data_IF_073673199127
#
_entry.id   IF_073673199127
#
_cell.length_a   1.000
_cell.length_b   1.000
_cell.length_c   1.000
_cell.angle_alpha   90.00
_cell.angle_beta   90.00
_cell.angle_gamma   90.00
#
_symmetry.space_group_name_H-M   'P 1'
#
loop_
_entity.id
_entity.type
_entity.pdbx_description
1 polymer ?
#
# COMPACT_ATOMS: atom_id res chain seq x y z
N UNK A 1 -15.89 1.17 -26.86
CA UNK A 1 -14.44 0.51 -27.06
C UNK A 1 -13.39 0.96 -26.87
N UNK A 2 -13.52 3.05 -27.04
CA UNK A 2 -12.43 3.62 -26.77
C UNK A 2 -12.14 3.57 -25.10
N UNK A 3 -12.87 3.63 -24.00
CA UNK A 3 -12.11 3.76 -22.40
C UNK A 3 -11.81 2.57 -22.26
N UNK A 4 -12.23 0.99 -23.01
CA UNK A 4 -11.33 0.04 -22.48
C UNK A 4 -9.83 0.31 -22.66
N UNK A 5 -9.53 0.66 -23.87
CA UNK A 5 -8.00 0.19 -24.19
C UNK A 5 -7.15 1.36 -23.52
N UNK A 6 -7.93 2.36 -22.53
CA UNK A 6 -7.23 3.90 -22.17
C UNK A 6 -7.17 3.09 -20.43
N UNK A 7 -8.28 2.43 -20.07
CA UNK A 7 -7.76 1.49 -18.80
C UNK A 7 -6.69 1.06 -18.56
N UNK A 8 -6.67 -0.09 -19.83
CA UNK A 8 -4.94 -0.76 -20.03
C UNK A 8 -3.55 -0.24 -19.84
N UNK A 9 -3.71 0.85 -20.71
CA UNK A 9 -2.68 1.69 -20.51
C UNK A 9 -2.67 2.42 -19.64
N UNK A 10 -3.29 2.90 -18.40
CA UNK A 10 -3.42 3.49 -16.99
C UNK A 10 -2.77 2.22 -15.77
N UNK A 11 -3.03 1.19 -15.77
CA UNK A 11 -2.74 0.31 -15.18
C UNK A 11 -1.65 -0.47 -14.89
N UNK A 12 -1.01 -0.14 -15.67
CA UNK A 12 1.03 -0.42 -16.13
C UNK A 12 1.37 0.79 -15.27
N UNK A 13 1.15 2.01 -15.78
CA UNK A 13 1.88 3.05 -14.60
C UNK A 13 1.30 2.85 -13.45
N UNK A 14 0.37 2.60 -12.85
CA UNK A 14 -0.36 3.32 -11.91
C UNK A 14 0.29 1.79 -10.67
N UNK A 15 0.10 0.87 -11.59
CA UNK A 15 1.40 -0.79 -10.61
C UNK A 15 2.50 -0.26 -10.44
N UNK A 16 3.28 0.49 -11.28
CA UNK A 16 4.27 1.48 -11.15
C UNK A 16 4.60 2.12 -9.81
N UNK A 17 3.86 2.86 -10.10
CA UNK A 17 3.66 4.15 -8.64
C UNK A 17 3.47 3.02 -7.26
N UNK A 18 2.49 2.08 -6.95
CA UNK A 18 1.92 1.40 -6.40
C UNK A 18 3.26 0.56 -5.61
N UNK A 19 4.37 0.58 -6.66
CA UNK A 19 5.52 -0.19 -5.87
C UNK A 19 6.42 0.70 -5.40
N UNK A 20 6.57 1.64 -5.75
CA UNK A 20 7.20 3.00 -5.34
C UNK A 20 6.78 3.49 -3.91
N UNK A 21 5.81 3.13 -3.79
CA UNK A 21 5.05 3.96 -2.79
C UNK A 21 4.73 2.84 -2.00
N UNK A 22 4.95 1.41 -1.81
CA UNK A 22 4.62 0.43 -0.95
C UNK A 22 6.34 0.16 -0.90
N UNK A 23 7.31 0.33 -1.30
CA UNK A 23 8.89 0.60 -1.03
C UNK A 23 8.80 1.69 -0.01
N UNK A 24 8.84 3.00 -0.27
CA UNK A 24 8.41 3.97 0.68
C UNK A 24 8.13 3.79 2.01
N UNK A 25 6.66 3.61 2.05
CA UNK A 25 6.04 3.02 3.28
C UNK A 25 6.61 1.96 4.02
N UNK A 26 7.24 1.01 3.14
CA UNK A 26 8.06 -0.22 3.76
C UNK A 26 9.44 0.68 4.94
N UNK A 27 10.24 1.25 3.83
CA UNK A 27 11.43 1.86 4.57
C UNK A 27 10.96 2.95 5.88
N UNK A 28 9.99 4.00 5.92
CA UNK A 28 9.75 4.84 6.87
C UNK A 28 9.08 3.75 7.83
N UNK A 29 8.34 2.42 7.35
CA UNK A 29 7.82 1.96 8.77
C UNK A 29 8.80 1.15 9.05
N UNK A 30 10.09 0.45 8.52
CA UNK A 30 10.93 -0.02 9.02
C UNK A 30 12.16 1.01 9.98
N UNK A 31 12.26 1.99 9.79
CA UNK A 31 12.95 3.09 10.19
C UNK A 31 12.28 3.66 11.11
N UNK A 32 10.74 3.61 11.56
CA UNK A 32 10.26 3.67 12.71
C UNK A 32 10.31 2.70 13.72
N UNK A 33 10.13 1.36 13.11
CA UNK A 33 10.62 0.16 13.88
C UNK A 33 11.73 0.15 14.62
N UNK A 34 12.94 0.89 13.55
CA UNK A 34 14.17 0.45 14.45
C UNK A 34 14.35 1.67 15.78
N UNK A 35 13.94 3.03 15.52
CA UNK A 35 13.54 3.70 16.51
C UNK A 35 12.64 3.72 17.74
N UNK A 36 11.77 2.68 17.26
CA UNK A 36 10.99 2.61 18.24
C UNK A 36 11.28 1.18 19.53
N UNK A 37 12.72 -0.02 18.60
CA UNK A 37 13.34 -0.63 19.32
C UNK A 37 13.88 0.26 20.60
N UNK A 38 15.12 1.09 19.77
CA UNK A 38 15.88 1.79 20.32
C UNK A 38 15.27 2.43 21.45
N UNK A 39 13.91 2.63 21.50
CA UNK A 39 13.20 3.80 22.36
C UNK A 39 13.07 5.19 22.36
N UNK A 40 13.80 5.53 21.52
CA UNK A 40 13.92 6.66 20.47
C UNK A 40 13.27 7.38 20.45
N UNK A 41 11.74 6.74 20.18
CA UNK A 41 10.25 7.33 19.61
C UNK A 41 9.79 7.71 20.56
N UNK A 42 9.95 9.63 20.21
CA UNK A 42 9.29 10.14 21.26
C UNK A 42 8.02 10.34 20.85
N UNK A 43 7.38 10.14 21.98
CA UNK A 43 5.44 10.32 22.07
C UNK A 43 5.15 8.89 21.36
N UNK A 44 5.44 7.80 21.27
CA UNK A 44 4.74 6.35 20.87
C UNK A 44 3.66 6.62 21.41
N UNK A 45 2.52 6.70 20.86
CA UNK A 45 0.84 5.83 21.89
C UNK A 45 1.02 4.64 21.12
N UNK A 46 0.09 3.68 21.96
CA UNK A 46 -0.46 2.35 21.55
C UNK A 46 -0.32 2.43 19.79
N UNK A 47 -1.47 3.31 19.20
CA UNK A 47 -1.88 3.65 17.62
C UNK A 47 -1.08 3.50 17.22
N UNK A 48 0.29 4.64 17.13
CA UNK A 48 1.73 4.66 16.48
C UNK A 48 1.96 3.26 16.06
N UNK A 49 2.18 2.58 17.44
CA UNK A 49 2.95 0.89 17.19
C UNK A 49 1.90 -0.09 16.41
N UNK A 50 0.90 0.40 16.82
CA UNK A 50 -0.24 -0.52 15.67
C UNK A 50 -0.10 -0.26 13.78
N UNK A 51 0.04 0.74 13.83
CA UNK A 51 0.15 1.14 12.74
C UNK A 51 1.53 1.31 11.90
N UNK A 52 2.88 1.39 12.49
CA UNK A 52 4.15 0.76 12.13
C UNK A 52 4.31 -0.89 11.82
N UNK A 53 3.24 -1.51 12.45
CA UNK A 53 2.81 -2.74 12.06
C UNK A 53 2.15 -3.29 10.96
N UNK A 54 1.11 -2.40 11.26
CA UNK A 54 -0.15 -3.25 9.83
C UNK A 54 1.09 -1.68 8.49
N UNK A 55 1.73 -1.23 8.66
CA UNK A 55 2.83 -0.81 7.78
C UNK A 55 3.55 -1.51 7.14
N UNK A 56 3.93 -2.08 7.83
CA UNK A 56 5.19 -3.71 7.65
C UNK A 56 4.51 -4.33 6.80
N UNK A 57 3.88 -4.93 7.37
CA UNK A 57 2.73 -5.97 6.48
C UNK A 57 1.80 -5.55 5.24
N UNK A 58 1.17 -4.57 5.06
CA UNK A 58 1.31 -4.32 3.79
C UNK A 58 1.76 -3.62 2.61
N UNK A 59 3.44 -3.36 3.13
CA UNK A 59 4.48 -3.38 2.32
C UNK A 59 4.95 -4.19 1.89
N UNK A 60 5.35 -5.44 2.37
CA UNK A 60 5.83 -6.61 1.93
C UNK A 60 4.63 -7.01 1.23
N UNK A 61 3.40 -7.02 1.34
CA UNK A 61 2.25 -7.82 1.09
C UNK A 61 2.03 -7.51 -0.53
N UNK A 62 1.85 -5.54 -0.37
CA UNK A 62 1.82 -4.92 -1.91
C UNK A 62 2.63 -5.45 -2.36
N UNK A 63 4.20 -5.06 -2.14
CA UNK A 63 5.17 -5.52 -2.93
C UNK A 63 4.84 -6.15 -3.53
N UNK A 64 4.43 -8.16 -2.79
CA UNK A 64 4.50 -9.18 -3.31
C UNK A 64 3.24 -9.04 -4.73
N UNK A 65 2.29 -8.38 -4.36
CA UNK A 65 1.26 -8.38 -4.97
C UNK A 65 1.37 -7.60 -6.39
N UNK A 66 2.47 -6.69 -6.59
CA UNK A 66 2.69 -6.02 -7.31
C UNK A 66 3.69 -6.32 -8.65
N UNK A 67 4.71 -7.38 -7.90
CA UNK A 67 5.34 -8.54 -8.63
C UNK A 67 4.43 -9.49 -9.33
N UNK A 68 3.68 -10.11 -8.61
CA UNK A 68 2.68 -11.30 -9.49
C UNK A 68 1.62 -10.67 -10.40
N UNK A 69 1.64 -9.07 -10.14
CA UNK A 69 0.90 -8.34 -11.19
C UNK A 69 2.28 -8.02 -12.75
N UNK A 70 3.35 -7.82 -12.09
CA UNK A 70 4.01 -7.37 -12.79
C UNK A 70 4.39 -8.62 -14.36
N UNK A 71 4.60 -9.83 -13.28
CA UNK A 71 5.06 -11.36 -13.82
C UNK A 71 3.96 -11.94 -14.46
N UNK A 72 2.51 -11.70 -14.45
CA UNK A 72 1.31 -11.72 -15.06
C UNK A 72 1.45 -10.61 -16.74
N UNK A 73 1.47 -9.83 -16.65
CA UNK A 73 2.02 -8.77 -17.52
C UNK A 73 2.99 -8.95 -18.76
N UNK A 74 4.30 -9.69 -17.66
CA UNK A 74 5.06 -9.79 -18.67
C UNK A 74 5.25 -11.53 -19.64
N UNK A 75 4.36 -11.98 -18.93
CA UNK A 75 4.63 -13.50 -19.19
C UNK A 75 3.58 -14.57 -20.16
N UNK A 76 2.18 -13.22 -20.20
CA UNK A 76 0.96 -13.57 -21.49
C UNK A 76 0.50 -15.00 -21.45
N UNK A 77 0.19 -15.88 -20.14
CA UNK A 77 -0.43 -16.88 -20.28
C UNK A 77 -1.89 -16.76 -19.65
N UNK A 78 -2.58 -17.34 -20.58
CA UNK A 78 -3.88 -17.18 -20.78
C UNK A 78 -5.13 -17.87 -19.52
N UNK A 79 -4.15 -17.99 -18.42
CA UNK A 79 -4.92 -19.47 -17.04
C UNK A 79 -4.50 -19.05 -16.12
N UNK A 80 -4.46 -17.59 -15.24
CA UNK A 80 -4.60 -17.05 -14.00
C UNK A 80 -4.41 -15.83 -13.55
N UNK A 81 -5.55 -15.37 -14.74
CA UNK A 81 -6.21 -13.72 -13.73
C UNK A 81 -6.95 -13.75 -12.51
N UNK A 82 -7.04 -15.01 -11.85
CA UNK A 82 -7.84 -14.70 -10.86
C UNK A 82 -7.19 -14.80 -9.52
N UNK A 83 -5.35 -15.54 -9.74
CA UNK A 83 -4.60 -15.67 -8.97
C UNK A 83 -3.76 -13.70 -8.63
N UNK A 84 -3.80 -13.25 -9.59
CA UNK A 84 -3.26 -11.78 -9.66
C UNK A 84 -4.15 -10.98 -8.67
N UNK A 85 -5.68 -11.10 -9.09
CA UNK A 85 -6.40 -10.47 -8.29
C UNK A 85 -6.93 -10.52 -7.24
N UNK A 86 -6.87 -12.17 -6.45
CA UNK A 86 -7.07 -12.40 -4.92
C UNK A 86 -5.74 -11.57 -4.26
N UNK A 87 -4.53 -11.77 -4.58
CA UNK A 87 -3.27 -11.01 -4.33
C UNK A 87 -3.63 -9.41 -4.28
N UNK A 88 -3.95 -8.78 -5.33
CA UNK A 88 -4.26 -7.54 -5.02
C UNK A 88 -5.62 -6.74 -3.69
N UNK A 89 -6.49 -8.00 -4.06
CA UNK A 89 -7.38 -7.69 -2.58
C UNK A 89 -6.95 -7.55 -1.90
N UNK A 90 -6.24 -9.15 -1.60
CA UNK A 90 -5.39 -9.07 -0.06
C UNK A 90 -4.69 -7.83 0.38
N UNK A 91 -3.66 -7.31 -0.52
CA UNK A 91 -2.63 -6.04 -0.41
C UNK A 91 -3.87 -4.73 -0.25
N UNK A 92 -4.81 -4.64 -1.06
CA UNK A 92 -5.65 -3.86 -0.39
C UNK A 92 -6.47 -3.52 0.52
N UNK A 93 -6.85 -4.95 1.42
CA UNK A 93 -7.20 -4.63 3.21
C UNK A 93 -6.62 -5.01 4.19
N UNK A 94 -5.47 -5.25 3.63
CA UNK A 94 -4.18 -5.28 4.48
C UNK A 94 -3.91 -3.39 4.34
N UNK A 95 -3.87 -2.63 3.20
CA UNK A 95 -3.39 -1.65 3.02
C UNK A 95 -4.85 -0.78 3.60
N UNK A 96 -6.04 -0.83 3.57
CA UNK A 96 -7.08 -0.33 4.31
C UNK A 96 -6.97 -0.66 5.75
N UNK A 97 -6.44 -1.57 6.52
CA UNK A 97 -6.17 -1.45 8.22
C UNK A 97 -5.23 -0.31 8.15
N UNK A 98 -3.79 -0.40 7.35
CA UNK A 98 -2.96 0.32 7.81
C UNK A 98 -3.16 2.00 7.90
N UNK A 99 -4.63 1.93 6.77
CA UNK A 99 -5.10 3.50 6.74
C UNK A 99 -6.14 3.60 7.61
N UNK A 100 -6.82 2.85 8.39
CA UNK A 100 -8.08 3.10 9.53
C UNK A 100 -7.00 3.53 10.78
N UNK A 101 -5.91 2.80 10.83
CA UNK A 101 -5.01 3.27 12.09
C UNK A 101 -4.11 4.80 11.96
N UNK A 102 -3.77 4.70 10.79
CA UNK A 102 -3.42 6.27 9.99
C UNK A 102 -4.41 7.34 10.33
N UNK A 103 -5.46 6.97 9.74
CA UNK A 103 -6.81 8.41 10.27
C UNK A 103 -6.93 8.48 11.65
N UNK A 104 -6.49 7.63 12.31
CA UNK A 104 -7.07 7.70 13.99
C UNK A 104 -5.86 8.36 14.48
N UNK A 105 -4.67 8.07 14.50
CA UNK A 105 -3.57 8.93 14.59
C UNK A 105 -3.82 9.94 14.28
N UNK A 106 -3.84 10.67 12.81
CA UNK A 106 -3.98 12.30 12.39
C UNK A 106 -4.94 12.60 13.59
N UNK A 107 -6.57 11.91 14.16
CA UNK A 107 -6.75 12.62 15.07
C UNK A 107 -6.89 12.37 16.37
N UNK A 108 -5.70 11.91 16.97
CA UNK A 108 -4.85 11.92 18.29
C UNK A 108 -4.10 13.28 18.10
N UNK A 109 -3.60 12.98 16.78
CA UNK A 109 -1.93 14.69 16.74
C UNK A 109 -1.49 14.81 17.93
N UNK A 110 -0.97 13.69 18.56
CA UNK A 110 0.39 14.30 19.85
C UNK A 110 1.61 14.32 18.71
N UNK A 111 2.61 14.94 19.85
CA UNK A 111 3.79 15.66 19.18
C UNK A 111 4.46 14.50 18.91
N UNK A 112 4.68 14.38 17.50
CA UNK A 112 5.81 13.19 16.32
C UNK A 112 6.13 14.15 15.71
N UNK A 113 7.22 13.50 14.98
CA UNK A 113 8.42 13.61 14.14
C UNK A 113 8.11 14.05 12.60
N UNK A 114 8.89 14.78 11.96
CA UNK A 114 7.99 15.22 10.26
C UNK A 114 8.07 14.14 9.86
N UNK A 115 9.27 12.97 10.28
CA UNK A 115 8.98 11.40 9.47
C UNK A 115 7.75 10.34 9.81
N UNK A 116 7.20 10.83 11.13
CA UNK A 116 5.92 10.00 11.56
C UNK A 116 5.05 10.57 10.54
N UNK A 117 4.60 12.00 10.84
CA UNK A 117 3.28 12.40 9.91
C UNK A 117 3.83 11.96 8.19
N UNK A 118 5.00 11.73 7.50
CA UNK A 118 5.28 11.45 6.54
C UNK A 118 4.25 9.67 6.00
N UNK A 119 5.06 8.99 7.88
CA UNK A 119 4.39 7.78 7.32
C UNK A 119 2.84 7.28 7.34
N UNK A 120 1.98 8.11 8.08
CA UNK A 120 0.68 8.38 7.97
C UNK A 120 0.49 9.02 6.91
N UNK A 121 0.71 9.69 6.18
CA UNK A 121 0.38 10.44 4.81
C UNK A 121 0.89 9.22 3.95
N UNK A 122 2.06 8.46 3.71
CA UNK A 122 2.00 7.60 3.21
C UNK A 122 0.89 6.48 2.74
N UNK A 123 1.07 6.27 3.97
CA UNK A 123 -0.45 4.94 4.62
C UNK A 123 -1.47 5.20 3.80
N UNK A 124 -1.54 6.45 3.81
CA UNK A 124 -2.97 7.49 3.60
C UNK A 124 -3.30 7.39 1.25
N UNK A 125 -2.22 8.28 1.34
CA UNK A 125 -1.71 7.80 -0.76
C UNK A 125 -1.86 6.22 -0.80
N UNK A 126 -0.95 5.24 -0.15
CA UNK A 126 -0.96 4.06 -0.62
C UNK A 126 -2.55 3.04 -0.80
N UNK A 127 -3.32 3.88 0.20
CA UNK A 127 -4.39 3.05 0.19
C UNK A 127 -4.80 3.71 -0.97
N UNK A 128 -5.40 4.87 -1.27
CA UNK A 128 -6.11 5.61 -2.58
C UNK A 128 -5.44 5.19 -3.66
N UNK A 129 -4.41 4.72 -4.03
CA UNK A 129 -3.70 4.18 -5.48
C UNK A 129 -3.85 2.67 -4.93
N UNK A 130 -3.75 2.33 -4.27
CA UNK A 130 -4.19 0.78 -4.55
C UNK A 130 -5.54 0.35 -4.44
N UNK A 131 -6.40 1.10 -4.02
CA UNK A 131 -8.17 0.87 -4.23
C UNK A 131 -8.47 1.41 -5.91
N UNK A 132 -7.44 2.49 -6.20
CA UNK A 132 -8.03 3.16 -7.70
C UNK A 132 -7.13 1.41 -8.58
N UNK A 133 -6.06 1.32 -8.44
CA UNK A 133 -5.68 -0.32 -9.24
C UNK A 133 -6.80 -1.38 -9.43
N UNK A 134 -7.63 -1.52 -8.19
CA UNK A 134 -7.86 -2.52 -7.79
C UNK A 134 -9.68 -1.98 -8.70
N UNK A 135 -10.11 -1.02 -8.26
CA UNK A 135 -11.20 -0.61 -8.75
C UNK A 135 -10.46 -1.09 -10.54
N UNK A 136 -9.78 -0.30 -11.15
CA UNK A 136 -9.46 -0.57 -12.68
C UNK A 136 -9.34 -1.82 -13.05
N UNK A 137 -8.89 -2.64 -12.35
CA UNK A 137 -8.52 -4.07 -12.66
C UNK A 137 -9.89 -4.54 -12.84
N UNK A 138 -11.08 -4.65 -11.79
CA UNK A 138 -12.42 -4.87 -11.76
C UNK A 138 -13.54 -4.58 -13.01
N UNK A 139 -13.12 -2.91 -13.23
CA UNK A 139 -14.01 -2.38 -14.43
C UNK A 139 -13.46 -2.79 -15.67
N UNK A 140 -12.39 -3.38 -15.83
CA UNK A 140 -11.33 -3.96 -16.90
C UNK A 140 -12.20 -5.29 -17.60
N UNK A 141 -12.32 -6.00 -15.97
CA UNK A 141 -12.58 -7.19 -16.36
C UNK A 141 -14.52 -7.70 -16.75
N UNK A 142 -14.83 -6.40 -16.32
CA UNK A 142 -16.46 -6.20 -17.15
C UNK A 142 -16.83 -5.71 -18.75
#
# INVERSE_FOLDING_TARGET
MASYAKHRGLAAPLLGVNLVLYIILLGLASWALDEQLDGHLAGGNQATSDLIRFSLIAGVVGIASVLVGLFHLKHRRSESHGGAGSAAVIALLLTLLAFGVACKQVHVGYIYSDRLKALEAFAIVVAATQLLYVLLMYFADE
#
